data_IF_795403453369
#
_entry.id   IF_795403453369
#
_cell.length_a   1.000
_cell.length_b   1.000
_cell.length_c   1.000
_cell.angle_alpha   90.00
_cell.angle_beta   90.00
_cell.angle_gamma   90.00
#
_symmetry.space_group_name_H-M   'P 1'
#
loop_
_entity.id
_entity.type
_entity.pdbx_description
1 polymer ?
#
# COMPACT_ATOMS: atom_id res chain seq x y z
N UNK A 1 -29.13 -7.02 12.37
CA UNK A 1 -27.99 -6.36 11.03
C UNK A 1 -26.91 -7.28 10.75
N UNK A 2 -26.57 -7.54 9.44
CA UNK A 2 -25.67 -8.19 9.13
C UNK A 2 -24.53 -7.08 9.12
N UNK A 3 -23.18 -7.13 9.14
CA UNK A 3 -21.85 -6.21 8.91
C UNK A 3 -22.23 -5.25 7.82
N UNK A 4 -22.52 -5.70 6.47
CA UNK A 4 -22.45 -4.65 5.61
C UNK A 4 -23.53 -3.91 5.76
N UNK A 5 -24.96 -4.48 6.01
CA UNK A 5 -26.24 -3.54 6.47
C UNK A 5 -25.82 -2.50 7.10
N UNK A 6 -24.80 -2.77 8.89
CA UNK A 6 -24.32 -1.85 9.67
C UNK A 6 -23.46 -0.61 8.93
N UNK A 7 -22.71 -0.90 8.04
CA UNK A 7 -22.08 0.03 7.09
C UNK A 7 -22.23 0.11 6.51
N UNK A 8 -23.74 0.25 5.57
CA UNK A 8 -24.24 1.19 5.16
C UNK A 8 -25.59 1.87 5.57
N UNK A 9 -25.99 1.59 6.60
CA UNK A 9 -26.36 2.95 8.24
C UNK A 9 -25.92 3.85 8.17
N UNK A 10 -24.37 3.28 8.63
CA UNK A 10 -23.24 4.50 8.94
C UNK A 10 -23.01 5.42 7.61
N UNK A 11 -23.24 4.86 6.36
CA UNK A 11 -22.85 5.77 5.61
C UNK A 11 -24.18 6.25 5.13
N UNK A 12 -25.38 6.10 5.29
CA UNK A 12 -26.46 6.72 5.66
C UNK A 12 -26.64 8.01 6.63
N UNK A 13 -26.87 7.78 7.55
CA UNK A 13 -26.60 8.68 8.38
C UNK A 13 -25.71 9.37 8.91
N UNK A 14 -24.30 9.34 7.89
CA UNK A 14 -23.03 10.53 7.76
C UNK A 14 -23.96 11.79 6.92
N UNK A 15 -24.68 11.26 5.94
CA UNK A 15 -25.17 11.86 4.78
C UNK A 15 -26.31 12.70 5.70
N UNK A 16 -27.07 12.48 6.29
CA UNK A 16 -28.25 12.76 6.69
C UNK A 16 -28.27 14.74 7.30
N UNK A 17 -29.43 15.45 7.28
CA UNK A 17 -29.54 16.78 7.56
C UNK A 17 -29.65 16.39 9.37
N UNK A 18 -28.57 16.37 9.99
CA UNK A 18 -28.83 16.21 11.16
C UNK A 18 -27.71 16.55 11.73
N UNK A 19 -27.81 17.54 13.24
CA UNK A 19 -26.98 18.14 13.85
C UNK A 19 -25.59 17.28 14.06
N UNK A 20 -24.41 17.39 13.89
CA UNK A 20 -23.46 16.51 14.38
C UNK A 20 -23.17 15.75 15.65
N UNK A 21 -23.00 16.29 16.46
CA UNK A 21 -23.60 15.56 17.92
C UNK A 21 -24.06 14.13 17.61
N UNK A 22 -25.46 14.57 16.97
CA UNK A 22 -26.21 13.18 16.70
C UNK A 22 -25.83 12.46 16.04
N UNK A 23 -25.41 13.09 14.85
CA UNK A 23 -24.60 11.86 13.96
C UNK A 23 -23.40 10.92 14.67
N UNK A 24 -22.51 11.96 15.43
CA UNK A 24 -21.95 10.92 16.12
C UNK A 24 -22.35 10.21 17.32
N UNK A 25 -23.28 10.57 17.93
CA UNK A 25 -23.97 9.68 19.02
C UNK A 25 -24.61 8.49 18.18
N UNK A 26 -25.49 8.51 16.93
CA UNK A 26 -25.64 7.28 16.23
C UNK A 26 -24.86 6.16 15.41
N UNK A 27 -23.51 7.29 14.95
CA UNK A 27 -22.75 6.71 14.03
C UNK A 27 -21.54 5.33 15.45
N UNK A 28 -21.62 6.42 16.54
CA UNK A 28 -20.49 5.09 17.13
C UNK A 28 -21.23 4.13 18.00
N UNK A 29 -22.41 4.39 18.04
CA UNK A 29 -23.61 3.04 18.75
C UNK A 29 -23.38 2.01 17.05
N UNK A 30 -23.66 2.52 16.61
CA UNK A 30 -23.48 1.43 14.71
C UNK A 30 -21.77 1.08 14.44
N UNK A 31 -21.19 1.80 14.66
CA UNK A 31 -19.25 1.12 14.85
C UNK A 31 -19.56 0.20 16.14
N UNK A 32 -19.86 0.00 17.52
CA UNK A 32 -19.98 -0.33 18.34
C UNK A 32 -20.39 -1.68 18.06
N UNK A 33 -21.88 -1.54 17.58
CA UNK A 33 -22.70 -2.79 17.10
C UNK A 33 -21.60 -3.69 15.89
N UNK A 34 -20.66 -2.91 15.02
CA UNK A 34 -20.38 -3.53 13.92
C UNK A 34 -18.93 -4.72 14.89
N UNK A 35 -18.37 -3.99 15.50
CA UNK A 35 -17.29 -4.59 16.09
C UNK A 35 -18.11 -5.90 17.07
N UNK A 36 -19.12 -5.84 18.12
CA UNK A 36 -19.15 -6.55 18.34
C UNK A 36 -19.91 -7.83 17.29
N UNK A 37 -20.33 -7.92 16.52
CA UNK A 37 -20.84 -8.00 15.21
C UNK A 37 -19.95 -9.12 14.97
N UNK A 38 -18.69 -8.26 14.44
CA UNK A 38 -17.73 -8.57 13.84
C UNK A 38 -16.92 -9.89 14.92
N UNK A 39 -16.71 -9.87 15.98
CA UNK A 39 -16.43 -10.43 17.04
C UNK A 39 -17.16 -11.71 17.45
N UNK A 40 -18.16 -11.83 17.18
CA UNK A 40 -19.64 -13.11 17.20
C UNK A 40 -19.66 -13.92 16.12
N UNK A 41 -19.03 -13.34 15.04
CA UNK A 41 -18.73 -14.09 13.56
C UNK A 41 -17.51 -14.88 13.63
N UNK A 42 -16.87 -14.69 14.46
CA UNK A 42 -15.30 -15.09 14.45
C UNK A 42 -14.74 -14.16 12.81
N UNK A 43 -15.27 -13.03 12.79
CA UNK A 43 -14.53 -12.18 11.55
C UNK A 43 -13.39 -11.79 11.68
N UNK A 44 -11.65 -12.80 11.77
CA UNK A 44 -10.64 -12.05 11.95
C UNK A 44 -10.07 -10.92 10.96
N UNK A 45 -8.88 -10.73 11.64
CA UNK A 45 -8.10 -9.63 10.63
C UNK A 45 -7.62 -10.20 9.52
N UNK A 46 -7.65 -11.83 9.02
CA UNK A 46 -7.48 -12.53 7.62
C UNK A 46 -8.90 -12.88 6.97
N UNK A 47 -10.21 -12.37 7.13
CA UNK A 47 -11.56 -11.95 6.42
C UNK A 47 -11.86 -10.77 6.29
N UNK A 48 -11.18 -9.62 6.40
CA UNK A 48 -11.36 -8.21 5.59
C UNK A 48 -12.61 -8.06 4.46
N UNK A 49 -13.64 -7.33 4.33
CA UNK A 49 -14.26 -6.85 3.46
C UNK A 49 -14.02 -5.23 2.61
N UNK A 50 -13.69 -5.31 1.18
CA UNK A 50 -13.16 -3.97 0.62
C UNK A 50 -13.82 -3.23 -0.40
N UNK A 51 -13.34 -1.84 -0.11
CA UNK A 51 -14.29 -1.19 -1.10
C UNK A 51 -13.72 -1.26 -2.60
N UNK A 52 -12.43 -1.87 -3.05
CA UNK A 52 -12.28 -2.55 -3.87
C UNK A 52 -11.32 -3.70 -3.88
N UNK A 53 -12.23 -4.75 -4.55
CA UNK A 53 -12.07 -5.80 -4.43
C UNK A 53 -11.40 -6.58 -5.61
N UNK A 54 -10.02 -6.59 -4.94
CA UNK A 54 -8.92 -6.86 -6.04
C UNK A 54 -8.01 -7.38 -4.95
N UNK A 55 -7.69 -9.19 -5.48
CA UNK A 55 -6.78 -10.17 -4.82
C UNK A 55 -5.32 -10.21 -5.31
N UNK A 56 -4.62 -9.38 -4.28
CA UNK A 56 -2.81 -9.34 -4.46
C UNK A 56 -2.43 -10.75 -5.60
N UNK A 57 -1.97 -10.32 -6.58
CA UNK A 57 -1.21 -11.35 -7.46
C UNK A 57 -0.03 -12.61 -6.48
N UNK A 58 -0.83 -13.96 -6.25
CA UNK A 58 0.66 -14.67 -5.77
C UNK A 58 0.79 -15.99 -6.96
N UNK A 59 2.24 -15.63 -7.30
CA UNK A 59 2.90 -16.44 -8.10
C UNK A 59 4.14 -16.87 -7.76
N UNK A 60 4.83 -18.14 -8.19
CA UNK A 60 6.04 -18.49 -7.86
C UNK A 60 6.28 -18.19 -9.14
N UNK A 61 8.07 -17.43 -8.83
CA UNK A 61 8.98 -16.34 -9.37
C UNK A 61 10.04 -17.33 -9.09
N UNK A 62 10.78 -17.90 -10.21
CA UNK A 62 12.22 -18.65 -10.23
C UNK A 62 13.17 -17.48 -9.76
N UNK A 63 13.94 -17.55 -8.83
CA UNK A 63 14.99 -17.06 -8.03
C UNK A 63 16.50 -16.65 -9.46
N UNK A 64 16.45 -18.00 -9.72
CA UNK A 64 17.47 -18.22 -10.48
C UNK A 64 17.66 -17.30 -11.92
N UNK A 65 16.72 -16.99 -12.07
CA UNK A 65 16.19 -16.12 -13.49
C UNK A 65 16.27 -14.73 -12.98
N UNK A 66 16.39 -14.53 -11.71
CA UNK A 66 16.35 -13.06 -11.42
C UNK A 66 17.87 -12.83 -11.10
N UNK A 67 19.00 -14.04 -10.87
CA UNK A 67 20.12 -13.71 -10.64
C UNK A 67 20.80 -13.93 -12.11
N UNK A 68 19.98 -14.35 -13.45
CA UNK A 68 20.98 -13.88 -14.81
C UNK A 68 20.53 -12.64 -15.35
N UNK A 69 19.51 -11.88 -14.80
CA UNK A 69 18.95 -10.97 -15.53
C UNK A 69 19.73 -9.94 -14.58
N UNK A 70 19.87 -10.10 -13.16
CA UNK A 70 20.99 -9.54 -12.61
C UNK A 70 22.25 -9.18 -12.84
N UNK A 71 23.02 -10.37 -13.66
CA UNK A 71 24.21 -10.78 -14.55
C UNK A 71 24.09 -9.75 -15.99
N UNK A 72 23.16 -9.63 -16.43
CA UNK A 72 23.09 -8.88 -17.64
C UNK A 72 22.92 -7.75 -17.34
N UNK A 73 21.94 -7.11 -16.38
CA UNK A 73 21.96 -5.74 -16.16
C UNK A 73 23.38 -5.21 -15.75
N UNK A 74 24.04 -6.12 -15.21
CA UNK A 74 25.64 -5.52 -14.70
C UNK A 74 26.46 -5.65 -15.47
N UNK A 75 26.34 -6.34 -16.39
CA UNK A 75 27.20 -6.29 -17.75
C UNK A 75 26.96 -5.30 -18.75
N UNK A 76 25.67 -4.78 -18.64
CA UNK A 76 24.90 -3.94 -19.98
C UNK A 76 24.74 -2.61 -19.57
N UNK A 77 24.32 -2.67 -18.14
CA UNK A 77 23.64 -2.01 -17.39
C UNK A 77 21.89 -1.06 -17.94
N UNK A 78 21.55 -1.95 -18.43
CA UNK A 78 20.08 -1.46 -18.93
C UNK A 78 19.36 -3.49 -18.38
N UNK A 79 17.68 -3.43 -18.67
CA UNK A 79 17.18 -4.14 -18.52
C UNK A 79 16.03 -3.75 -19.17
N UNK A 80 15.21 -4.71 -20.06
CA UNK A 80 14.21 -4.83 -20.74
C UNK A 80 12.82 -4.35 -19.80
N UNK A 81 12.23 -3.83 -20.46
CA UNK A 81 9.99 -4.24 -19.95
C UNK A 81 10.27 -4.78 -18.96
N UNK A 82 10.33 -6.31 -19.63
CA UNK A 82 9.40 -7.36 -19.17
C UNK A 82 10.40 -8.31 -18.11
N UNK A 83 12.32 -7.62 -18.26
CA UNK A 83 12.82 -8.05 -17.34
C UNK A 83 12.44 -6.93 -15.78
N UNK A 84 12.18 -5.81 -16.12
CA UNK A 84 12.08 -5.01 -14.88
C UNK A 84 10.47 -5.56 -14.16
N UNK A 85 9.72 -5.93 -14.81
CA UNK A 85 8.11 -6.29 -14.61
C UNK A 85 8.78 -7.78 -13.74
N UNK A 86 9.73 -8.63 -14.48
CA UNK A 86 10.24 -9.61 -13.77
C UNK A 86 10.95 -9.78 -12.17
N UNK A 87 11.83 -8.88 -12.03
CA UNK A 87 12.83 -8.57 -10.67
C UNK A 87 12.04 -7.53 -9.36
N UNK A 88 10.54 -6.90 -10.80
CA UNK A 88 9.70 -6.59 -9.61
C UNK A 88 8.61 -7.32 -8.77
N UNK A 89 8.09 -8.24 -9.75
CA UNK A 89 6.79 -9.67 -9.21
C UNK A 89 8.22 -10.34 -8.25
N UNK A 90 9.39 -10.48 -8.31
CA UNK A 90 9.89 -11.49 -7.65
C UNK A 90 10.30 -10.72 -6.34
N UNK A 91 10.36 -9.57 -6.48
CA UNK A 91 10.64 -8.88 -4.88
C UNK A 91 9.09 -8.81 -4.41
N UNK A 92 8.54 -8.26 -4.66
CA UNK A 92 7.13 -8.49 -4.67
C UNK A 92 6.25 -9.48 -3.76
N UNK A 93 6.58 -10.62 -4.66
CA UNK A 93 6.01 -11.95 -4.52
C UNK A 93 6.70 -12.56 -3.54
N UNK A 94 8.14 -12.25 -3.09
CA UNK A 94 8.99 -12.97 -1.69
C UNK A 94 8.63 -12.33 -0.81
N UNK A 95 8.13 -11.13 -0.78
CA UNK A 95 7.60 -10.14 0.26
C UNK A 95 6.04 -10.48 0.87
N UNK A 96 5.51 -11.05 -0.50
CA UNK A 96 4.28 -11.77 0.46
C UNK A 96 3.88 -13.01 0.29
N UNK A 97 5.19 -13.87 0.35
CA UNK A 97 5.63 -14.93 0.98
C UNK A 97 5.91 -15.53 1.94
N UNK A 98 7.34 -14.03 2.72
CA UNK A 98 7.32 -14.01 3.85
C UNK A 98 6.27 -13.62 5.17
N UNK A 99 5.28 -13.06 4.60
CA UNK A 99 4.01 -12.50 5.38
C UNK A 99 3.47 -13.77 5.48
N UNK A 100 3.10 -14.30 4.30
CA UNK A 100 2.73 -15.49 4.71
C UNK A 100 2.97 -16.64 5.40
N UNK A 101 4.22 -16.64 5.53
CA UNK A 101 4.80 -17.67 6.04
C UNK A 101 4.98 -17.51 7.91
N UNK A 102 4.26 -15.95 8.12
CA UNK A 102 4.23 -15.19 9.35
C UNK A 102 2.49 -15.76 9.73
N UNK A 103 1.83 -16.73 9.61
CA UNK A 103 0.11 -16.92 9.38
C UNK A 103 -0.91 -15.92 8.57
N UNK A 104 0.05 -14.82 8.00
CA UNK A 104 -0.94 -14.16 7.50
C UNK A 104 -1.98 -14.57 6.32
N UNK A 105 -3.01 -14.64 6.02
CA UNK A 105 -3.64 -14.77 4.54
C UNK A 105 -3.84 -13.74 3.30
N UNK A 106 -2.18 -13.58 3.29
CA UNK A 106 -2.46 -12.44 1.79
C UNK A 106 -3.79 -12.40 1.23
N UNK A 107 -4.43 -13.33 0.33
CA UNK A 107 -5.94 -12.78 -0.17
C UNK A 107 -7.03 -12.67 1.29
N UNK A 108 -7.08 -12.55 1.79
CA UNK A 108 -8.64 -11.80 2.63
C UNK A 108 -8.17 -11.31 3.84
N UNK A 109 -6.43 -10.65 4.02
CA UNK A 109 -6.10 -9.60 5.44
C UNK A 109 -5.93 -8.52 4.37
N UNK A 110 -5.83 -7.81 4.92
CA UNK A 110 -6.16 -6.15 4.93
C UNK A 110 -4.19 -5.42 4.80
N UNK A 111 -3.17 -6.70 5.54
CA UNK A 111 -2.12 -6.01 5.21
C UNK A 111 -1.81 -4.39 6.59
N UNK A 112 -2.51 -4.21 7.07
CA UNK A 112 -2.64 -3.27 8.00
C UNK A 112 -1.91 -3.26 8.98
N UNK A 113 -1.11 -2.86 9.51
CA UNK A 113 0.80 -2.55 10.29
C UNK A 113 1.71 -3.48 9.63
N UNK A 114 1.62 -3.89 8.34
CA UNK A 114 2.83 -4.78 7.55
C UNK A 114 3.94 -3.96 7.14
N UNK A 115 3.27 -2.78 7.06
CA UNK A 115 3.98 -1.56 5.37
C UNK A 115 5.48 -1.43 5.96
N UNK A 116 5.76 -1.12 6.77
CA UNK A 116 7.28 -1.08 7.50
C UNK A 116 8.15 -2.32 7.13
N UNK A 117 7.36 -3.67 7.86
CA UNK A 117 8.02 -5.10 7.16
C UNK A 117 8.23 -5.22 5.90
N UNK A 118 6.86 -5.01 4.76
CA UNK A 118 6.71 -5.08 3.36
C UNK A 118 8.36 -4.30 2.77
N UNK A 119 8.37 -3.08 3.19
CA UNK A 119 8.69 -2.23 2.30
C UNK A 119 10.55 -3.02 2.78
N UNK A 120 11.26 -3.41 4.04
CA UNK A 120 12.13 -3.59 4.17
C UNK A 120 12.20 -4.70 3.31
N UNK A 121 11.50 -5.80 3.54
CA UNK A 121 11.62 -7.28 2.41
C UNK A 121 11.66 -7.28 1.05
N UNK A 122 10.71 -6.20 0.87
CA UNK A 122 10.61 -5.60 -0.59
C UNK A 122 11.93 -4.90 -1.09
N UNK A 123 12.22 -3.94 -0.40
CA UNK A 123 13.32 -2.96 -1.38
C UNK A 123 15.20 -3.35 -0.50
N UNK A 124 14.96 -3.97 0.63
CA UNK A 124 16.47 -4.05 0.99
C UNK A 124 16.88 -5.10 0.23
N UNK A 125 16.43 -6.55 -0.29
CA UNK A 125 17.36 -7.26 -1.28
C UNK A 125 17.45 -6.63 -2.65
N UNK A 126 16.63 -5.92 -3.27
CA UNK A 126 16.88 -5.40 -5.00
C UNK A 126 18.18 -4.44 -4.07
N UNK A 127 18.50 -3.29 -3.08
CA UNK A 127 19.09 -2.86 -2.72
C UNK A 127 20.66 -3.20 -2.50
N UNK A 128 20.66 -4.22 -2.32
CA UNK A 128 21.54 -5.51 -1.83
C UNK A 128 22.08 -6.09 -3.21
N UNK A 129 21.17 -6.01 -3.95
CA UNK A 129 21.65 -6.08 -5.59
C UNK A 129 22.17 -5.21 -6.31
N UNK A 130 22.13 -4.07 -6.10
CA UNK A 130 23.05 -2.71 -6.45
C UNK A 130 22.19 -1.87 -7.13
N UNK A 131 20.77 -2.18 -7.00
CA UNK A 131 19.80 -1.38 -7.62
C UNK A 131 19.59 -0.09 -6.76
N UNK A 132 19.29 1.31 -7.60
CA UNK A 132 18.95 2.44 -6.63
C UNK A 132 17.67 2.25 -6.08
N UNK A 133 17.30 2.67 -4.66
CA UNK A 133 16.37 2.04 -4.65
C UNK A 133 15.62 3.69 -3.42
N UNK A 134 14.40 4.10 -3.19
CA UNK A 134 14.36 5.24 -2.05
C UNK A 134 13.25 4.59 -1.28
N UNK A 135 13.63 4.73 -0.14
CA UNK A 135 12.50 4.42 1.12
C UNK A 135 11.99 5.84 1.36
N UNK A 136 10.37 5.21 1.56
CA UNK A 136 9.87 6.77 1.44
C UNK A 136 8.48 6.04 2.65
N UNK A 137 8.26 7.31 3.40
CA UNK A 137 7.08 7.81 4.43
C UNK A 137 5.65 8.47 3.74
N UNK A 138 4.31 7.93 3.78
CA UNK A 138 3.44 8.90 3.09
C UNK A 138 3.44 9.94 4.22
N UNK A 139 3.81 9.87 5.65
CA UNK A 139 4.03 11.24 6.45
C UNK A 139 4.85 12.04 6.03
N UNK A 140 5.80 11.80 5.36
CA UNK A 140 6.77 13.18 5.23
C UNK A 140 7.10 13.22 3.45
N UNK A 141 6.32 12.03 2.87
CA UNK A 141 6.27 12.91 0.98
C UNK A 141 4.99 13.23 1.00
N UNK A 142 3.76 13.19 1.92
CA UNK A 142 2.41 13.54 1.47
C UNK A 142 1.52 14.65 1.89
N UNK A 143 2.33 14.75 3.50
CA UNK A 143 1.65 14.97 4.34
C UNK A 143 0.71 14.54 5.67
N UNK A 144 0.90 13.14 5.15
CA UNK A 144 0.08 12.18 6.00
C UNK A 144 0.27 12.45 7.46
N UNK A 145 -1.00 11.98 8.38
CA UNK A 145 -1.16 12.40 9.52
C UNK A 145 -0.42 10.72 10.45
N UNK A 146 -0.89 9.48 9.50
CA UNK A 146 -0.27 8.58 10.29
C UNK A 146 1.01 7.86 9.39
N UNK A 147 1.81 6.95 10.05
CA UNK A 147 2.32 6.35 8.95
C UNK A 147 2.55 5.21 8.39
N UNK A 148 2.76 5.53 7.34
CA UNK A 148 2.82 4.12 5.95
C UNK A 148 4.20 4.08 5.16
N UNK A 149 4.73 3.29 4.92
CA UNK A 149 5.99 2.68 4.52
C UNK A 149 5.54 2.05 3.27
N UNK A 150 6.50 2.63 2.07
CA UNK A 150 6.38 2.40 0.73
C UNK A 150 7.88 2.54 0.16
N UNK A 151 8.18 2.41 -1.58
CA UNK A 151 9.08 2.58 -1.52
C UNK A 151 9.39 2.36 -3.11
N UNK A 152 10.40 3.09 -4.02
CA UNK A 152 10.48 3.06 -5.45
C UNK A 152 11.93 2.14 -6.21
N UNK A 153 12.10 2.04 -7.09
CA UNK A 153 13.49 1.33 -7.47
C UNK A 153 13.54 1.78 -8.67
N UNK A 154 14.72 2.23 -9.07
CA UNK A 154 15.27 3.15 -10.10
C UNK A 154 16.04 2.12 -10.91
N UNK A 155 15.35 1.92 -12.31
CA UNK A 155 15.91 1.02 -13.46
C UNK A 155 16.47 1.73 -14.62
N UNK A 156 17.36 1.72 -15.74
CA UNK A 156 17.79 1.67 -17.06
C UNK A 156 16.92 0.63 -17.84
N UNK A 157 15.79 1.38 -18.43
CA UNK A 157 15.33 0.17 -19.58
C UNK A 157 14.78 0.43 -20.52
N UNK A 158 15.24 -0.42 -21.82
CA UNK A 158 15.54 -0.74 -23.08
C UNK A 158 14.49 -0.94 -23.75
N UNK A 159 13.85 0.00 -24.60
CA UNK A 159 12.85 -0.02 -25.19
C UNK A 159 13.20 0.64 -26.58
N UNK A 160 12.60 0.00 -27.84
CA UNK A 160 12.68 0.37 -29.19
C UNK A 160 13.80 1.02 -29.32
N UNK A 161 15.00 0.15 -28.97
CA UNK A 161 16.60 0.55 -29.16
C UNK A 161 16.70 2.17 -28.09
N UNK A 162 16.30 2.55 -27.35
CA UNK A 162 16.56 3.72 -26.31
C UNK A 162 15.99 3.02 -25.18
N UNK A 163 17.60 3.69 -24.39
CA UNK A 163 17.38 3.13 -22.78
C UNK A 163 17.19 4.39 -22.23
N UNK A 164 16.28 4.24 -20.71
CA UNK A 164 15.94 5.39 -20.38
C UNK A 164 15.69 4.61 -19.08
N UNK A 165 16.30 6.09 -17.85
CA UNK A 165 15.60 5.89 -16.82
C UNK A 165 14.46 5.99 -16.01
N UNK A 166 13.69 4.54 -15.46
CA UNK A 166 12.69 4.46 -15.43
C UNK A 166 12.54 4.31 -13.96
N UNK A 167 11.30 4.65 -13.15
CA UNK A 167 10.88 4.85 -11.96
C UNK A 167 9.67 3.56 -11.34
N UNK A 168 9.86 2.69 -10.51
CA UNK A 168 8.41 2.13 -10.23
C UNK A 168 8.14 2.35 -8.89
N UNK A 169 7.06 2.79 -8.29
CA UNK A 169 6.80 2.83 -6.77
C UNK A 169 6.09 0.99 -6.38
N UNK A 170 6.27 0.84 -5.56
CA UNK A 170 6.32 -0.28 -4.93
C UNK A 170 5.67 -0.25 -3.38
N UNK A 171 4.57 -0.88 -3.39
CA UNK A 171 3.61 -0.57 -2.10
C UNK A 171 3.11 -2.33 -2.22
N UNK A 172 3.53 -3.09 -1.39
CA UNK A 172 2.89 -4.58 -1.19
C UNK A 172 1.63 -4.95 -0.41
N UNK A 173 1.34 -3.44 0.39
CA UNK A 173 0.39 -3.39 1.40
C UNK A 173 -0.19 -2.71 1.30
N UNK A 174 -0.30 -2.28 0.10
CA UNK A 174 -1.37 -0.96 -0.47
C UNK A 174 -2.78 -0.87 -0.51
N UNK A 175 -3.50 -2.10 -0.40
CA UNK A 175 -4.71 -2.94 0.56
C UNK A 175 -5.31 -2.62 1.40
N UNK A 176 -4.43 -2.01 2.27
CA UNK A 176 -4.09 -2.25 3.69
C UNK A 176 -5.60 -0.46 3.46
N UNK A 177 -5.49 0.00 2.78
CA UNK A 177 -6.51 1.10 2.85
C UNK A 177 -7.92 1.16 2.55
N UNK A 178 -8.25 0.43 1.59
CA UNK A 178 -9.94 0.03 1.03
C UNK A 178 -10.63 -0.92 1.71
N UNK A 179 -10.46 -1.14 3.22
CA UNK A 179 -11.49 -1.58 3.98
C UNK A 179 -12.43 -1.06 4.35
N UNK A 180 -13.65 -1.54 4.01
CA UNK A 180 -15.19 -1.01 4.46
C UNK A 180 -14.98 -0.40 5.32
N UNK A 181 -14.91 -0.77 6.27
CA UNK A 181 -15.17 -0.38 8.04
C UNK A 181 -14.50 1.27 8.14
N UNK A 182 -13.60 1.11 7.23
CA UNK A 182 -12.85 2.79 7.53
C UNK A 182 -12.46 3.15 6.32
N UNK A 183 -13.21 2.99 5.29
CA UNK A 183 -13.48 3.73 3.62
C UNK A 183 -14.92 4.33 3.85
N UNK A 184 -15.35 5.18 4.93
CA UNK A 184 -16.35 6.10 5.24
C UNK A 184 -16.46 7.32 5.94
N UNK A 185 -17.47 8.20 5.26
CA UNK A 185 -17.46 9.10 5.88
C UNK A 185 -17.89 9.51 7.67
N UNK A 186 -18.74 8.21 7.80
CA UNK A 186 -18.81 8.06 9.12
C UNK A 186 -17.42 8.22 10.46
N UNK A 187 -16.07 7.75 9.75
CA UNK A 187 -15.13 7.80 10.51
C UNK A 187 -14.60 9.38 11.52
N UNK A 188 -15.02 10.42 10.18
CA UNK A 188 -15.24 11.95 11.20
C UNK A 188 -16.34 11.80 12.39
N UNK A 189 -16.96 11.50 12.69
CA UNK A 189 -18.11 11.28 13.30
C UNK A 189 -17.37 10.45 14.42
N UNK A 190 -16.27 9.20 14.46
CA UNK A 190 -15.53 8.54 15.23
C UNK A 190 -14.25 9.79 15.91
N UNK A 191 -14.04 10.70 15.76
CA UNK A 191 -13.15 11.48 15.72
C UNK A 191 -11.85 11.20 15.08
N UNK A 192 -11.51 10.42 13.59
CA UNK A 192 -10.78 9.99 12.96
C UNK A 192 -11.12 11.00 11.25
N UNK A 193 -10.28 9.86 10.74
CA UNK A 193 -10.50 10.44 9.45
C UNK A 193 -10.34 8.94 8.45
N UNK A 194 -11.33 9.34 7.19
CA UNK A 194 -11.71 8.02 6.16
C UNK A 194 -10.01 7.38 6.08
N UNK A 195 -9.74 6.44 5.48
CA UNK A 195 -8.27 5.44 5.05
C UNK A 195 -8.07 6.21 3.77
N UNK A 196 -7.18 6.56 3.26
CA UNK A 196 -6.40 6.88 1.61
C UNK A 196 -7.55 6.21 0.66
N UNK A 197 -7.72 4.98 0.96
CA UNK A 197 -9.03 4.38 -0.15
C UNK A 197 -10.05 4.81 -0.43
N UNK A 198 -10.53 5.75 0.19
CA UNK A 198 -12.43 6.06 0.66
C UNK A 198 -11.98 8.11 -0.90
N UNK A 199 -10.37 8.21 -0.89
CA UNK A 199 -10.95 9.09 -1.70
C UNK A 199 -9.99 8.83 -2.66
N UNK A 200 -9.36 8.04 -3.17
CA UNK A 200 -9.13 7.11 -4.74
C UNK A 200 -9.99 7.31 -5.59
N UNK A 201 -9.84 7.91 -6.61
CA UNK A 201 -10.66 8.11 -7.49
C UNK A 201 -10.63 7.47 -9.09
N UNK A 202 -9.43 6.99 -9.42
CA UNK A 202 -8.89 5.86 -10.11
C UNK A 202 -9.14 4.77 -9.10
N UNK A 203 -9.76 3.67 -10.31
CA UNK A 203 -9.97 2.31 -9.41
C UNK A 203 -9.34 1.64 -10.03
N UNK A 204 -8.61 2.01 -11.65
CA UNK A 204 -8.15 1.19 -12.45
C UNK A 204 -6.56 0.81 -12.04
N UNK A 205 -6.10 1.67 -11.49
CA UNK A 205 -5.01 2.37 -11.18
C UNK A 205 -4.51 1.44 -9.93
N UNK A 206 -5.70 1.72 -8.50
CA UNK A 206 -5.18 1.02 -7.58
C UNK A 206 -5.71 -0.76 -7.55
N UNK A 207 -6.67 -0.75 -8.34
CA UNK A 207 -6.56 -2.53 -8.73
C UNK A 207 -4.87 -2.95 -9.12
N UNK A 208 -4.53 -1.95 -10.20
CA UNK A 208 -3.15 -2.44 -10.55
C UNK A 208 -2.19 -2.67 -9.36
N UNK A 209 -2.35 -1.32 -8.66
CA UNK A 209 -0.86 -1.47 -7.54
C UNK A 209 -1.68 -2.33 -6.47
N UNK A 210 -2.69 -2.62 -6.11
CA UNK A 210 -2.95 -3.78 -5.15
C UNK A 210 -2.66 -5.26 -5.77
N UNK A 211 -2.67 -5.35 -6.93
CA UNK A 211 -2.53 -6.96 -7.48
C UNK A 211 -1.37 -6.95 -7.81
N UNK A 212 -0.24 -5.91 -8.50
CA UNK A 212 1.04 -6.36 -8.71
C UNK A 212 1.94 -5.83 -7.84
N UNK A 213 1.34 -4.79 -6.45
CA UNK A 213 2.02 -4.52 -5.64
C UNK A 213 3.19 -3.50 -5.91
N UNK A 214 2.97 -3.50 -7.18
CA UNK A 214 4.01 -1.81 -7.93
C UNK A 214 3.40 -1.49 -9.13
N UNK A 215 3.96 -0.33 -9.51
CA UNK A 215 3.54 0.37 -10.72
C UNK A 215 4.57 1.33 -11.48
N UNK A 216 5.22 1.73 -12.51
CA UNK A 216 5.19 2.56 -12.78
C UNK A 216 4.99 3.86 -12.42
N UNK A 217 6.06 5.00 -11.78
CA UNK A 217 5.86 5.94 -11.98
C UNK A 217 6.31 7.06 -12.96
N UNK A 218 5.51 7.91 -12.71
CA UNK A 218 5.35 9.57 -13.41
C UNK A 218 4.75 10.17 -12.43
N UNK A 219 4.38 11.46 -13.45
CA UNK A 219 3.75 12.58 -12.45
C UNK A 219 2.55 12.46 -12.08
N UNK A 220 1.89 11.84 -13.31
CA UNK A 220 0.28 11.16 -12.86
C UNK A 220 0.15 10.27 -11.51
N UNK A 221 0.91 9.03 -12.37
CA UNK A 221 0.93 8.03 -10.96
C UNK A 221 1.23 8.49 -9.71
N UNK A 222 2.56 9.01 -9.46
CA UNK A 222 2.82 9.89 -8.22
C UNK A 222 1.12 10.52 -7.86
N UNK A 223 0.87 11.62 -8.40
CA UNK A 223 -0.43 12.14 -7.76
C UNK A 223 -1.65 11.36 -7.75
N UNK A 224 -1.89 10.32 -8.25
CA UNK A 224 -3.05 9.20 -7.92
C UNK A 224 -2.78 8.35 -6.57
N UNK A 225 -1.22 8.39 -6.93
CA UNK A 225 -0.95 7.61 -5.25
C UNK A 225 -0.76 8.62 -3.97
N UNK A 226 -0.45 9.55 -3.96
CA UNK A 226 0.04 10.52 -2.98
C UNK A 226 -1.12 11.27 -2.61
N UNK A 227 -2.15 12.21 -3.61
CA UNK A 227 -3.37 12.50 -2.90
C UNK A 227 -4.22 12.36 -2.38
N UNK A 228 -4.56 10.76 -2.14
CA UNK A 228 -5.67 10.47 -1.15
C UNK A 228 -4.93 10.76 -0.30
N UNK A 229 -3.90 9.91 0.28
CA UNK A 229 -3.01 10.01 1.86
C UNK A 229 -3.18 11.62 2.28
N UNK A 230 -2.88 12.71 1.50
CA UNK A 230 -3.07 13.92 2.09
C UNK A 230 -4.12 14.22 2.33
N UNK A 231 -5.37 14.11 1.27
CA UNK A 231 -7.13 14.45 1.99
C UNK A 231 -7.38 13.31 2.95
N UNK A 232 -6.90 11.96 3.14
CA UNK A 232 -6.84 11.37 4.70
C UNK A 232 -6.67 12.35 5.63
N UNK A 233 -5.77 13.16 5.61
CA UNK A 233 -5.20 13.87 6.77
C UNK A 233 -5.91 15.15 7.14
N UNK A 234 -6.90 15.51 6.10
CA UNK A 234 -8.30 16.68 6.57
C UNK A 234 -8.93 16.57 7.16
N UNK A 235 -9.54 17.35 8.21
CA UNK A 235 -10.56 17.56 9.13
C UNK A 235 -11.63 17.40 8.27
N UNK A 236 -13.05 16.83 8.91
CA UNK A 236 -14.34 17.35 8.02
C UNK A 236 -14.48 18.78 8.00
N UNK A 237 -15.27 18.92 6.26
CA UNK A 237 -14.83 20.24 6.01
C UNK A 237 -13.85 21.36 6.02
N UNK A 238 -12.89 20.71 5.99
CA UNK A 238 -11.46 21.15 5.95
C UNK A 238 -10.95 21.15 4.27
N UNK A 239 -10.42 22.18 3.62
CA UNK A 239 -10.06 21.73 2.10
C UNK A 239 -8.55 21.85 1.94
N UNK A 240 -8.17 21.23 1.28
CA UNK A 240 -6.51 21.24 0.92
C UNK A 240 -6.08 22.70 0.68
N UNK A 241 -5.35 23.05 1.43
CA UNK A 241 -4.59 24.18 1.38
C UNK A 241 -2.88 23.94 0.84
N UNK A 242 -2.15 23.17 0.55
CA UNK A 242 -0.63 22.65 0.09
C UNK A 242 -1.03 21.76 -1.79
N UNK A 243 0.07 22.47 -2.42
CA UNK A 243 0.18 22.00 -3.44
C UNK A 243 1.73 21.29 -3.14
N UNK A 244 1.28 19.94 -2.84
CA UNK A 244 2.29 19.11 -2.81
C UNK A 244 2.81 18.60 -4.45
N UNK A 245 4.54 18.31 -4.70
CA UNK A 245 4.70 18.13 -5.48
C UNK A 245 4.81 16.39 -5.37
N UNK A 246 4.07 15.50 -5.36
CA UNK A 246 4.31 14.26 -5.56
C UNK A 246 5.65 13.28 -6.12
N UNK A 247 5.43 13.46 -7.47
CA UNK A 247 6.80 13.23 -7.97
C UNK A 247 8.58 13.17 -7.29
N UNK A 248 8.32 14.35 -7.35
CA UNK A 248 9.63 15.12 -6.59
C UNK A 248 9.84 14.18 -5.03
N UNK A 249 9.08 14.37 -4.29
CA UNK A 249 9.01 13.91 -3.13
C UNK A 249 9.43 12.58 -2.91
N UNK A 250 8.34 11.89 -3.69
CA UNK A 250 8.77 10.45 -3.75
C UNK A 250 10.30 9.97 -4.16
N UNK A 251 10.95 10.32 -5.43
CA UNK A 251 12.07 10.30 -6.05
C UNK A 251 12.96 10.77 -5.54
N UNK A 252 13.22 11.77 -4.56
CA UNK A 252 14.13 12.86 -4.00
C UNK A 252 14.39 12.28 -2.66
N UNK A 253 13.51 11.21 -2.09
CA UNK A 253 13.30 10.95 -0.55
C UNK A 253 14.54 10.09 0.01
N UNK A 254 14.96 11.04 1.24
CA UNK A 254 15.86 10.63 1.79
C UNK A 254 15.91 9.57 3.40
N UNK A 255 14.93 9.12 3.17
CA UNK A 255 14.59 8.06 4.66
C UNK A 255 15.92 6.98 4.52
N UNK A 256 15.78 6.53 5.51
CA UNK A 256 15.88 4.81 6.33
C UNK A 256 15.25 3.78 6.51
N UNK A 257 15.14 2.49 6.53
CA UNK A 257 14.11 1.83 6.99
C UNK A 257 13.96 2.18 8.18
N UNK A 258 12.21 1.88 8.41
CA UNK A 258 11.82 2.09 10.28
C UNK A 258 11.68 0.99 10.43
N UNK A 259 11.81 -0.23 10.00
CA UNK A 259 12.34 -1.66 10.77
C UNK A 259 13.51 -1.78 11.02
N UNK A 260 13.62 -2.33 12.23
CA UNK A 260 15.10 -2.28 12.26
C UNK A 260 15.72 -3.99 11.88
N UNK A 261 16.57 -4.16 11.29
CA UNK A 261 17.19 -5.75 10.67
C UNK A 261 17.50 -6.40 12.15
N UNK A 262 17.69 -6.23 13.04
CA UNK A 262 17.95 -6.85 14.68
C UNK A 262 16.45 -7.03 15.08
N UNK A 263 15.39 -7.12 14.55
CA UNK A 263 14.00 -8.04 14.27
C UNK A 263 14.01 -9.07 13.66
N UNK A 264 14.94 -9.45 12.80
CA UNK A 264 14.66 -10.78 11.98
C UNK A 264 16.11 -11.55 12.54
N UNK A 265 15.74 -12.96 12.48
CA UNK A 265 16.75 -14.10 12.76
C UNK A 265 17.38 -14.09 11.29
N UNK A 266 18.26 -14.64 11.40
CA UNK A 266 19.63 -14.83 10.29
C UNK A 266 18.84 -15.88 9.14
N UNK A 267 18.14 -16.75 9.64
CA UNK A 267 16.92 -17.36 8.84
C UNK A 267 16.08 -16.42 8.02
N UNK A 268 15.31 -15.38 8.43
CA UNK A 268 14.53 -14.25 8.02
C UNK A 268 15.32 -13.69 6.35
N UNK A 269 16.44 -13.32 7.14
CA UNK A 269 16.96 -12.57 5.72
C UNK A 269 17.19 -13.78 5.23
N UNK A 270 17.69 -14.77 4.96
CA UNK A 270 17.97 -15.60 4.04
C UNK A 270 16.48 -15.66 3.54
N UNK A 271 15.43 -15.61 3.72
CA UNK A 271 14.34 -15.79 3.16
C UNK A 271 13.77 -14.63 2.30
N UNK A 272 14.60 -13.87 2.65
CA UNK A 272 14.54 -12.56 1.27
C UNK A 272 15.12 -12.65 0.22
N UNK A 273 15.97 -13.63 -0.32
CA UNK A 273 16.68 -13.96 -1.35
C UNK A 273 16.53 -15.08 -1.92
N UNK A 274 15.18 -15.87 -1.63
CA UNK A 274 14.48 -17.05 -1.85
C UNK A 274 13.69 -16.90 -3.72
#
# INVERSE_FOLDING_TARGET
MNLDQILDEIKKVSKEHLEDDYKKYIINNLYSLYKERKEMMGVTENSNTFIIDETPLITDIDYNKVKELLNNYKKNKYVTTDDAKYILNWAVQNTRKFISELGINIKGNSLDGYCELAQFVTLYPLEKMGFEVTKNTAQNDFDYNLNHAFGTITLNVKENDEIKEEHFLIDATYRQFFTKEKCSKGMYYMDKTPDPGYFVKNKVFAKELIKNGFIKLNEEVAKEYGEPFYLSSLKLGEKPNKKINYYDNIINSNEDYKYNKDELEENDINKMFR
#
